data_IF_587365040919
#
_entry.id   IF_587365040919
#
_cell.length_a   1.000
_cell.length_b   1.000
_cell.length_c   1.000
_cell.angle_alpha   90.00
_cell.angle_beta   90.00
_cell.angle_gamma   90.00
#
_symmetry.space_group_name_H-M   'P 1'
#
loop_
_entity.id
_entity.type
_entity.pdbx_description
1 polymer ?
#
# COMPACT_ATOMS: atom_id res chain seq x y z
N UNK A 1 40.55 5.21 34.67
CA UNK A 1 40.54 6.24 35.66
C UNK A 1 40.19 6.99 33.51
N UNK A 2 39.32 7.58 33.37
CA UNK A 2 38.30 8.36 34.76
C UNK A 2 36.95 8.08 33.98
N UNK A 3 35.91 8.44 34.73
CA UNK A 3 34.26 8.52 34.54
C UNK A 3 33.86 9.75 34.91
N UNK A 4 32.38 10.30 34.88
CA UNK A 4 31.23 9.57 34.44
C UNK A 4 30.43 11.08 34.43
N UNK A 5 29.69 10.59 33.18
CA UNK A 5 27.94 10.85 33.36
C UNK A 5 27.34 12.17 33.20
N UNK A 6 26.96 13.18 32.33
CA UNK A 6 25.87 13.93 32.58
C UNK A 6 25.21 14.13 31.15
N UNK A 7 24.21 13.04 30.94
CA UNK A 7 23.05 13.52 31.09
C UNK A 7 21.89 14.80 30.70
N UNK A 8 21.46 15.44 29.39
CA UNK A 8 20.00 16.17 29.94
C UNK A 8 19.59 15.63 28.22
N UNK A 9 18.50 15.59 28.56
CA UNK A 9 17.77 15.35 27.03
C UNK A 9 17.45 16.49 26.45
N UNK A 10 17.26 16.82 25.09
CA UNK A 10 16.18 17.42 24.56
C UNK A 10 15.62 17.29 23.46
N UNK A 11 14.21 17.03 23.64
CA UNK A 11 13.76 16.16 22.43
C UNK A 11 13.40 17.68 21.96
N UNK A 12 13.47 18.30 20.69
CA UNK A 12 12.72 19.23 20.05
C UNK A 12 12.20 18.78 18.86
N UNK A 13 10.67 18.77 19.09
CA UNK A 13 10.00 18.88 17.74
C UNK A 13 10.29 19.23 17.15
N UNK A 14 10.63 19.17 15.37
CA UNK A 14 11.17 19.70 14.56
C UNK A 14 9.48 20.20 13.85
N UNK A 15 8.39 20.47 14.42
CA UNK A 15 6.86 20.45 14.15
C UNK A 15 7.46 22.00 13.50
N UNK A 16 7.73 22.29 12.82
CA UNK A 16 7.87 23.80 12.07
C UNK A 16 6.91 24.43 11.36
N UNK A 17 6.02 24.68 12.58
CA UNK A 17 4.89 25.86 12.34
C UNK A 17 5.42 26.75 11.22
N UNK A 18 4.34 26.56 10.11
CA UNK A 18 4.48 27.96 9.43
C UNK A 18 3.77 29.27 10.17
N UNK A 19 5.04 30.25 10.53
CA UNK A 19 4.04 31.55 11.53
C UNK A 19 3.67 32.32 10.62
N UNK A 20 2.07 32.18 11.34
CA UNK A 20 0.71 32.78 10.90
C UNK A 20 1.09 34.78 10.82
N UNK A 21 1.85 35.07 10.82
CA UNK A 21 2.39 36.94 11.13
C UNK A 21 3.32 37.57 9.50
N UNK A 22 2.38 37.40 8.75
CA UNK A 22 2.65 38.02 7.37
C UNK A 22 1.55 38.63 6.12
N UNK A 23 0.65 38.44 7.10
CA UNK A 23 -1.05 39.27 6.53
C UNK A 23 -1.27 39.81 7.19
N UNK A 24 -1.08 41.30 7.66
CA UNK A 24 -2.03 42.13 8.57
C UNK A 24 -1.94 43.54 7.44
N UNK A 25 -3.11 43.47 6.24
CA UNK A 25 -3.03 44.58 6.09
C UNK A 25 -4.05 44.16 4.57
N UNK A 26 -5.04 43.69 4.28
CA UNK A 26 -5.88 44.06 3.11
C UNK A 26 -6.95 43.85 3.88
N UNK A 27 -7.88 45.17 3.22
CA UNK A 27 -8.94 45.45 3.49
C UNK A 27 -10.17 44.38 3.45
N UNK A 28 -11.31 43.82 4.53
CA UNK A 28 -12.35 43.22 4.08
C UNK A 28 -12.68 44.05 3.23
N UNK A 29 -13.10 43.53 1.64
CA UNK A 29 -13.75 44.18 0.54
C UNK A 29 -14.71 42.62 -0.04
N UNK A 30 -16.37 43.17 0.76
CA UNK A 30 -17.17 41.72 0.11
C UNK A 30 -17.03 41.74 -1.06
N UNK A 31 -16.78 41.10 -2.09
CA UNK A 31 -16.79 40.80 -3.00
C UNK A 31 -17.52 39.22 -3.45
N UNK A 32 -18.41 39.78 -3.86
CA UNK A 32 -19.27 38.59 -5.12
C UNK A 32 -18.54 38.00 -5.89
N UNK A 33 -17.80 37.54 -5.98
CA UNK A 33 -16.15 37.38 -7.04
C UNK A 33 -17.08 36.04 -7.66
N UNK A 34 -18.29 36.35 -8.83
CA UNK A 34 -18.19 34.82 -9.57
C UNK A 34 -17.19 35.24 -10.30
N UNK A 35 -16.71 33.76 -10.63
CA UNK A 35 -15.32 32.87 -10.80
C UNK A 35 -15.65 33.10 -12.40
N UNK A 36 -15.41 34.65 -13.02
CA UNK A 36 -15.68 34.87 -14.51
C UNK A 36 -15.29 33.76 -15.46
N UNK A 37 -15.74 32.94 -15.85
CA UNK A 37 -15.55 31.96 -16.42
C UNK A 37 -14.69 31.60 -17.82
N UNK A 38 -13.99 30.86 -17.54
CA UNK A 38 -12.60 31.02 -18.84
C UNK A 38 -13.15 30.92 -20.22
N UNK A 39 -12.82 32.29 -21.11
CA UNK A 39 -13.72 32.50 -22.20
C UNK A 39 -13.78 30.85 -22.98
N UNK A 40 -14.60 30.13 -23.33
CA UNK A 40 -14.33 28.76 -23.85
C UNK A 40 -13.53 28.80 -25.35
N UNK A 41 -12.19 27.97 -24.91
CA UNK A 41 -11.28 27.69 -25.52
C UNK A 41 -11.89 26.80 -26.90
N UNK A 42 -12.45 27.40 -28.07
CA UNK A 42 -13.28 27.04 -28.98
C UNK A 42 -12.83 26.20 -30.07
N UNK A 43 -11.98 25.22 -29.83
CA UNK A 43 -11.18 24.54 -30.83
C UNK A 43 -12.40 23.84 -31.67
N UNK A 44 -12.37 23.57 -33.02
CA UNK A 44 -13.01 23.39 -33.70
C UNK A 44 -13.48 21.48 -33.39
N UNK A 45 -14.34 21.16 -32.39
CA UNK A 45 -14.75 19.97 -31.97
C UNK A 45 -15.87 20.20 -31.51
N UNK A 46 -16.54 18.74 -30.82
CA UNK A 46 -17.69 18.93 -29.55
C UNK A 46 -17.04 19.58 -28.50
N UNK A 47 -17.76 20.43 -28.13
CA UNK A 47 -17.95 20.80 -26.78
C UNK A 47 -18.41 19.87 -25.39
N UNK A 48 -17.41 20.32 -24.10
CA UNK A 48 -18.37 19.58 -23.24
C UNK A 48 -17.97 20.36 -21.93
N UNK A 49 -19.56 20.49 -21.42
CA UNK A 49 -19.08 21.38 -19.81
C UNK A 49 -19.18 20.71 -18.87
N UNK A 50 -18.07 20.94 -18.06
CA UNK A 50 -18.14 20.02 -16.56
C UNK A 50 -18.51 21.47 -15.69
N UNK A 51 -19.65 20.62 -14.92
CA UNK A 51 -19.70 21.27 -13.34
C UNK A 51 -19.91 20.41 -12.46
N UNK A 52 -18.58 20.97 -11.46
CA UNK A 52 -18.59 20.71 -10.00
C UNK A 52 -19.21 20.87 -9.07
N UNK A 53 -19.91 19.92 -8.49
CA UNK A 53 -20.46 20.74 -7.06
C UNK A 53 -20.06 20.62 -6.02
N UNK A 54 -20.01 21.99 -5.25
CA UNK A 54 -19.17 22.07 -4.28
C UNK A 54 -19.05 21.43 -3.07
N UNK A 55 -19.99 20.74 -2.66
CA UNK A 55 -20.23 19.78 -1.43
C UNK A 55 -19.58 18.28 -1.95
N UNK A 56 -18.76 17.40 -1.46
CA UNK A 56 -18.11 16.54 -1.50
C UNK A 56 -18.83 15.11 -1.12
N UNK A 57 -19.13 14.75 -2.47
CA UNK A 57 -20.69 13.86 -2.78
C UNK A 57 -19.75 12.15 -2.87
N UNK A 58 -20.05 11.54 -1.63
CA UNK A 58 -19.74 10.37 -1.83
C UNK A 58 -18.48 10.07 -0.46
N UNK A 59 -18.02 8.51 -0.14
CA UNK A 59 -17.25 8.07 1.29
C UNK A 59 -16.10 8.71 1.08
N UNK A 60 -15.56 8.58 1.88
CA UNK A 60 -13.52 8.93 2.11
C UNK A 60 -13.20 7.58 1.66
N UNK A 61 -12.24 7.72 0.69
CA UNK A 61 -11.59 6.63 0.57
C UNK A 61 -10.44 6.91 1.14
N UNK A 62 -10.11 4.85 1.55
CA UNK A 62 -8.70 4.98 2.05
C UNK A 62 -7.52 5.29 1.51
N UNK A 63 -6.42 5.79 2.22
CA UNK A 63 -5.53 5.82 1.14
C UNK A 63 -4.78 4.76 0.40
N UNK A 64 -5.15 3.56 0.82
CA UNK A 64 -4.87 2.29 0.25
C UNK A 64 -5.85 1.49 -0.65
N UNK A 65 -6.72 2.77 -1.06
CA UNK A 65 -7.72 2.27 -2.51
C UNK A 65 -7.04 1.83 -3.33
N UNK A 66 -6.13 2.08 -4.13
CA UNK A 66 -5.31 1.47 -4.84
C UNK A 66 -4.24 0.16 -4.25
N UNK A 67 -4.49 -0.82 -4.40
CA UNK A 67 -4.31 -1.94 -3.85
C UNK A 67 -3.60 -3.15 -5.44
N UNK A 68 -2.67 -3.70 -4.70
CA UNK A 68 -2.44 -5.11 -5.96
C UNK A 68 -2.33 -6.37 -5.31
N UNK A 69 -2.64 -7.20 -6.13
CA UNK A 69 -2.41 -8.50 -5.82
C UNK A 69 -1.46 -9.09 -6.63
N UNK A 70 -0.74 -10.31 -5.86
CA UNK A 70 0.05 -11.72 -6.46
C UNK A 70 -0.75 -12.20 -6.30
N UNK A 71 -1.14 -13.81 -7.26
CA UNK A 71 -1.17 -15.22 -7.57
C UNK A 71 -0.62 -16.05 -6.68
N UNK A 72 -1.16 -16.89 -5.70
CA UNK A 72 -0.48 -17.44 -4.95
C UNK A 72 0.31 -18.43 -5.88
N UNK A 73 -0.15 -18.86 -7.05
CA UNK A 73 0.66 -19.52 -8.09
C UNK A 73 2.38 -18.91 -8.81
N UNK A 74 2.11 -17.66 -8.44
CA UNK A 74 3.27 -17.40 -8.66
C UNK A 74 4.40 -17.06 -7.47
N UNK A 75 3.68 -16.83 -6.26
CA UNK A 75 4.79 -16.16 -5.07
C UNK A 75 4.73 -17.61 -4.45
N UNK A 76 4.26 -18.85 -4.45
CA UNK A 76 4.68 -19.94 -3.65
C UNK A 76 5.21 -21.23 -5.32
N UNK A 77 3.99 -21.31 -5.74
CA UNK A 77 4.57 -22.49 -7.02
C UNK A 77 6.39 -22.01 -7.30
N UNK A 78 5.67 -20.87 -8.20
CA UNK A 78 6.41 -20.61 -8.86
C UNK A 78 7.42 -19.71 -8.13
N UNK A 79 8.04 -20.04 -7.06
CA UNK A 79 8.99 -19.24 -6.06
C UNK A 79 9.50 -17.75 -6.66
N UNK A 80 8.41 -16.60 -6.93
CA UNK A 80 8.73 -15.65 -7.64
C UNK A 80 9.78 -14.96 -7.01
N UNK A 81 10.80 -14.05 -7.50
CA UNK A 81 11.69 -13.46 -7.05
C UNK A 81 11.53 -11.94 -6.16
N UNK A 82 11.00 -11.89 -4.84
CA UNK A 82 10.24 -11.00 -4.38
C UNK A 82 11.54 -9.07 -4.01
N UNK A 83 12.60 -10.21 -4.28
CA UNK A 83 14.01 -9.01 -4.21
C UNK A 83 14.23 -8.41 -5.17
N UNK A 84 13.28 -8.54 -6.69
CA UNK A 84 13.89 -7.75 -7.82
C UNK A 84 13.74 -6.04 -7.74
N UNK A 85 14.78 -5.78 -7.74
CA UNK A 85 15.10 -4.42 -7.07
C UNK A 85 14.14 -3.00 -8.20
N UNK A 86 13.71 -3.37 -9.05
CA UNK A 86 13.01 -2.89 -9.99
C UNK A 86 11.29 -2.91 -9.93
N UNK A 87 11.17 -3.81 -9.27
CA UNK A 87 9.74 -4.43 -8.32
C UNK A 87 9.20 -3.59 -7.26
N UNK A 88 10.57 -4.12 -6.57
CA UNK A 88 10.43 -3.42 -5.20
C UNK A 88 10.27 -1.25 -5.57
N UNK A 89 10.93 -0.91 -6.53
CA UNK A 89 11.17 0.45 -6.70
C UNK A 89 9.48 0.86 -7.57
N UNK A 90 9.07 0.35 -8.24
CA UNK A 90 8.10 0.45 -9.01
C UNK A 90 7.14 0.38 -7.96
N UNK A 91 6.66 -0.67 -7.16
CA UNK A 91 5.57 -0.67 -5.81
C UNK A 91 6.12 0.00 -4.74
N UNK A 92 6.81 0.26 -4.58
CA UNK A 92 7.31 1.98 -3.49
C UNK A 92 6.49 3.15 -3.82
N UNK A 93 6.13 3.33 -5.00
CA UNK A 93 5.92 4.59 -5.59
C UNK A 93 4.33 4.12 -5.70
N UNK A 94 3.69 3.25 -5.62
CA UNK A 94 2.31 3.28 -4.85
C UNK A 94 1.83 3.12 -3.31
N UNK A 95 3.13 3.54 -2.63
CA UNK A 95 2.76 3.40 -1.18
C UNK A 95 1.27 4.93 -0.66
N UNK A 96 0.68 4.50 0.47
CA UNK A 96 0.69 3.11 0.80
C UNK A 96 -0.70 2.08 0.67
N UNK A 97 -0.22 0.73 0.39
CA UNK A 97 -1.30 0.04 -0.86
C UNK A 97 -1.37 -1.35 0.64
N UNK A 98 -2.10 -2.07 -0.19
CA UNK A 98 -3.05 -3.09 0.48
C UNK A 98 -2.13 -4.42 -0.84
N UNK A 99 -1.39 -5.11 -0.28
CA UNK A 99 -0.82 -6.51 -0.77
C UNK A 99 -1.27 -7.66 -0.57
N UNK A 100 -2.46 -8.26 -1.72
CA UNK A 100 -3.09 -9.23 -1.31
C UNK A 100 -2.01 -10.48 -1.88
N UNK A 101 -2.13 -11.53 -1.30
CA UNK A 101 -1.33 -12.82 -1.75
C UNK A 101 -2.84 -13.68 -1.82
N UNK A 102 -2.82 -14.69 -2.61
CA UNK A 102 -4.25 -15.00 -2.75
C UNK A 102 -4.69 -15.85 -4.56
N UNK A 103 -5.68 -15.87 -4.36
CA UNK A 103 -6.38 -17.27 -5.91
C UNK A 103 -6.46 -17.86 -5.98
N UNK A 104 -6.65 -18.85 -6.62
CA UNK A 104 -7.67 -20.28 -6.22
C UNK A 104 -6.46 -20.91 -6.07
N UNK A 105 -5.29 -20.66 -6.46
CA UNK A 105 -4.23 -22.00 -5.51
C UNK A 105 -4.17 -21.58 -4.11
N UNK A 106 -4.60 -20.50 -3.26
CA UNK A 106 -4.32 -20.66 -2.09
C UNK A 106 -5.09 -21.65 -1.06
N UNK A 107 -5.79 -22.03 -1.86
CA UNK A 107 -6.99 -23.48 -1.08
C UNK A 107 -6.33 -24.61 -1.13
N UNK A 108 -5.06 -24.93 -1.81
CA UNK A 108 -4.48 -25.98 -2.60
C UNK A 108 -2.94 -25.78 -1.49
N UNK A 109 -2.47 -25.21 -0.50
CA UNK A 109 -1.34 -24.67 -0.14
C UNK A 109 -1.08 -25.41 1.13
N UNK A 110 0.29 -26.27 1.55
CA UNK A 110 0.58 -26.47 2.51
C UNK A 110 1.14 -25.60 2.94
N UNK A 111 1.29 -25.73 4.65
CA UNK A 111 2.02 -24.78 5.35
C UNK A 111 3.27 -25.61 5.92
N UNK A 112 4.64 -25.25 5.71
CA UNK A 112 5.67 -26.26 6.41
C UNK A 112 6.78 -25.01 6.63
N UNK A 113 6.47 -24.75 7.60
CA UNK A 113 7.69 -23.26 8.31
C UNK A 113 8.94 -23.81 9.17
N UNK A 114 8.52 -24.97 8.76
CA UNK A 114 9.92 -25.65 10.01
C UNK A 114 11.55 -25.19 8.84
N UNK A 115 12.36 -25.94 9.41
CA UNK A 115 14.05 -25.75 9.49
C UNK A 115 13.93 -26.80 8.10
N UNK A 116 13.21 -27.75 8.23
CA UNK A 116 13.91 -28.98 6.97
C UNK A 116 12.62 -28.60 6.30
N UNK A 117 11.59 -28.15 5.11
CA UNK A 117 10.10 -28.27 4.71
C UNK A 117 10.38 -29.72 3.69
N UNK A 118 9.13 -30.07 3.83
CA UNK A 118 8.67 -31.19 2.57
C UNK A 118 8.57 -31.05 1.70
N UNK A 119 9.25 -31.37 0.04
CA UNK A 119 9.36 -30.92 -0.75
C UNK A 119 8.24 -31.17 -1.97
N UNK A 120 7.62 -32.45 -1.34
CA UNK A 120 6.14 -33.25 -2.10
C UNK A 120 4.88 -32.36 -0.91
N UNK A 121 4.02 -32.17 -1.46
CA UNK A 121 2.56 -31.92 -0.77
C UNK A 121 2.07 -32.77 -0.23
N UNK A 122 1.47 -32.71 1.03
CA UNK A 122 0.61 -34.31 1.24
C UNK A 122 -0.85 -34.21 0.09
N UNK A 123 -1.47 -35.51 0.15
CA UNK A 123 -2.68 -35.63 -0.57
C UNK A 123 -3.38 -34.60 0.03
N UNK A 124 -3.88 -33.88 -1.01
CA UNK A 124 -5.29 -33.04 -0.53
C UNK A 124 -4.87 -31.36 -1.13
N UNK A 125 -3.42 -31.55 -1.01
CA UNK A 125 -2.37 -30.48 -1.28
C UNK A 125 -2.09 -30.44 -2.79
N UNK A 126 -1.43 -29.37 -3.34
CA UNK A 126 -0.95 -29.22 -4.31
C UNK A 126 0.57 -27.91 -4.29
N UNK A 127 0.76 -27.64 -3.48
CA UNK A 127 1.86 -26.52 -3.12
C UNK A 127 2.46 -26.49 -1.74
N UNK A 128 3.85 -26.44 -1.69
CA UNK A 128 4.30 -26.13 -0.13
C UNK A 128 4.66 -24.32 -0.09
N UNK A 129 3.93 -23.75 1.20
CA UNK A 129 4.95 -22.54 1.49
C UNK A 129 5.42 -22.82 2.36
N UNK A 130 6.75 -22.98 2.07
CA UNK A 130 8.13 -22.91 3.00
C UNK A 130 8.45 -21.40 3.99
N UNK A 131 9.18 -21.26 5.12
CA UNK A 131 9.73 -20.16 5.85
C UNK A 131 10.27 -19.10 4.61
N UNK A 132 10.96 -19.39 3.86
CA UNK A 132 12.03 -19.06 2.75
C UNK A 132 10.82 -18.02 2.04
N UNK A 133 9.68 -18.82 1.26
CA UNK A 133 8.86 -17.75 0.22
C UNK A 133 8.41 -17.34 1.57
N UNK A 134 7.67 -17.15 2.47
CA UNK A 134 7.06 -16.79 3.65
C UNK A 134 8.08 -15.50 3.74
N UNK A 135 9.27 -14.99 4.30
CA UNK A 135 9.76 -14.33 4.89
C UNK A 135 9.73 -13.65 3.44
N UNK A 136 10.35 -14.01 2.42
CA UNK A 136 10.32 -12.92 1.12
C UNK A 136 9.38 -12.19 0.96
N UNK A 137 8.15 -12.28 0.99
CA UNK A 137 6.80 -12.25 0.87
C UNK A 137 6.22 -10.98 1.88
N UNK A 138 6.84 -11.37 3.32
CA UNK A 138 6.89 -10.29 4.49
C UNK A 138 7.64 -9.51 4.49
N UNK A 139 9.21 -9.73 3.67
CA UNK A 139 10.15 -8.88 3.76
C UNK A 139 9.69 -7.41 2.68
N UNK A 140 9.38 -7.87 1.03
CA UNK A 140 8.43 -6.98 0.08
C UNK A 140 7.49 -6.34 0.35
N UNK A 141 6.40 -6.75 1.25
CA UNK A 141 5.82 -5.86 2.25
C UNK A 141 6.15 -4.92 2.69
N UNK A 142 6.89 -5.01 3.83
CA UNK A 142 7.84 -4.20 4.83
C UNK A 142 8.87 -2.75 3.74
N UNK A 143 9.28 -3.69 2.83
CA UNK A 143 10.09 -2.91 2.21
C UNK A 143 9.18 -1.94 1.21
N UNK A 144 7.94 -2.30 0.73
CA UNK A 144 7.57 -1.11 0.02
C UNK A 144 6.18 -0.51 0.55
N UNK A 145 5.80 -0.69 2.24
CA UNK A 145 5.29 0.07 2.66
C UNK A 145 4.10 -0.44 2.87
N UNK A 146 3.73 -1.82 1.98
CA UNK A 146 2.39 -2.49 1.62
C UNK A 146 1.78 -2.99 3.45
N UNK A 147 0.70 -3.59 3.34
CA UNK A 147 -0.25 -4.05 4.60
C UNK A 147 -0.57 -5.43 3.17
N UNK A 148 -0.03 -6.27 4.04
CA UNK A 148 -0.32 -7.58 3.47
C UNK A 148 -1.64 -8.12 4.31
N UNK A 149 -2.49 -8.60 3.08
CA UNK A 149 -3.45 -9.04 3.00
C UNK A 149 -2.90 -10.69 2.42
N UNK A 150 -3.09 -11.88 3.12
CA UNK A 150 -2.77 -13.01 3.07
C UNK A 150 -4.16 -14.30 2.74
N UNK A 151 -4.55 -14.93 1.96
CA UNK A 151 -5.22 -15.65 1.63
C UNK A 151 -5.40 -17.25 2.44
N UNK A 152 -5.92 -17.38 3.39
CA UNK A 152 -5.48 -18.72 4.18
C UNK A 152 -6.42 -19.67 3.42
N UNK A 153 -5.39 -21.00 3.17
CA UNK A 153 -6.35 -22.15 2.32
C UNK A 153 -7.70 -22.70 3.28
N UNK A 154 -8.50 -23.11 2.78
CA UNK A 154 -9.91 -22.75 3.14
C UNK A 154 -10.48 -24.27 2.24
N UNK A 155 -9.68 -24.87 1.60
CA UNK A 155 -9.87 -25.81 0.68
C UNK A 155 -9.96 -27.49 1.03
N UNK A 156 -9.99 -28.52 0.28
CA UNK A 156 -9.99 -29.84 0.43
C UNK A 156 -8.86 -30.18 1.72
N UNK A 157 -7.60 -29.95 1.51
CA UNK A 157 -6.53 -30.11 2.62
C UNK A 157 -7.01 -29.91 4.33
N UNK A 158 -7.17 -28.61 4.75
CA UNK A 158 -7.86 -28.45 5.62
C UNK A 158 -9.50 -28.77 6.42
N UNK A 159 -9.86 -29.68 5.09
CA UNK A 159 -11.68 -29.87 5.42
C UNK A 159 -12.04 -30.68 5.82
N UNK A 160 -11.00 -31.88 4.74
CA UNK A 160 -11.29 -33.15 4.50
C UNK A 160 -10.16 -34.38 5.10
N UNK A 161 -9.10 -33.71 4.85
CA UNK A 161 -8.00 -34.43 5.71
C UNK A 161 -7.89 -34.31 7.50
#
# INVERSE_FOLDING_TARGET
>A
MLASVALLASVALLAGACDARRLSSVHETGSDAIVEDAPPVVADGPSVAISFAPDPVGAPLDARFLSITIDTSRAVRARYDFNQPRLVELASELAPFYLRVGGTEADRVFYDLSETPIATPPPGYAEVLDREIWDRICSFARQTGARLLFTLNAGPGPRDT
#
